data_IF_111189194909
#
_entry.id   IF_111189194909
#
_cell.length_a   1.000
_cell.length_b   1.000
_cell.length_c   1.000
_cell.angle_alpha   90.00
_cell.angle_beta   90.00
_cell.angle_gamma   90.00
#
_symmetry.space_group_name_H-M   'P 1'
#
loop_
_entity.id
_entity.type
_entity.pdbx_description
1 polymer ?
#
# COMPACT_ATOMS: atom_id res chain seq x y z
N UNK A 1 21.93 58.72 17.54
CA UNK A 1 23.32 58.20 17.05
C UNK A 1 23.60 56.81 17.63
N UNK A 2 24.04 55.93 17.26
CA UNK A 2 24.18 55.73 16.29
C UNK A 2 24.04 54.31 16.51
N UNK A 3 23.18 53.01 15.75
CA UNK A 3 22.94 52.08 15.26
C UNK A 3 22.24 51.81 13.73
N UNK A 4 22.90 52.42 13.30
CA UNK A 4 22.30 52.41 11.55
C UNK A 4 23.37 51.44 10.76
N UNK A 5 24.27 51.04 11.35
CA UNK A 5 25.39 50.26 10.87
C UNK A 5 24.68 48.50 11.37
N UNK A 6 24.56 48.66 12.61
CA UNK A 6 24.06 47.01 13.13
C UNK A 6 22.59 46.62 12.46
N UNK A 7 21.41 48.07 12.14
CA UNK A 7 20.51 48.11 11.31
C UNK A 7 20.67 47.67 9.89
N UNK A 8 21.69 47.78 9.21
CA UNK A 8 22.14 47.82 8.32
C UNK A 8 22.66 46.20 7.94
N UNK A 9 23.35 46.07 9.12
CA UNK A 9 23.71 44.51 9.15
C UNK A 9 22.82 43.27 9.28
N UNK A 10 21.76 44.10 10.33
CA UNK A 10 20.94 42.89 10.17
C UNK A 10 20.02 43.17 9.18
N UNK A 11 19.59 43.95 8.46
CA UNK A 11 18.88 43.72 7.22
C UNK A 11 19.01 43.15 5.93
N UNK A 12 20.74 43.06 6.08
CA UNK A 12 21.77 42.32 5.29
C UNK A 12 21.30 40.62 5.49
N UNK A 13 21.65 40.43 6.71
CA UNK A 13 21.44 39.07 7.15
C UNK A 13 19.82 38.61 6.88
N UNK A 14 19.12 39.46 7.40
CA UNK A 14 17.48 39.07 7.16
C UNK A 14 17.75 38.83 5.71
N UNK A 15 17.89 39.64 4.60
CA UNK A 15 17.68 39.49 3.09
C UNK A 15 18.28 38.29 2.91
N UNK A 16 19.48 37.69 3.46
CA UNK A 16 20.37 36.34 3.01
C UNK A 16 19.47 35.69 3.61
N UNK A 17 18.12 35.45 4.62
CA UNK A 17 17.60 34.26 4.84
C UNK A 17 17.91 33.97 6.38
N UNK A 18 18.61 34.63 7.54
CA UNK A 18 18.98 34.89 8.86
C UNK A 18 17.97 34.50 9.24
N UNK A 19 17.21 33.59 10.05
CA UNK A 19 16.52 34.05 11.35
C UNK A 19 17.02 35.12 12.68
N UNK A 20 16.13 35.84 13.07
CA UNK A 20 15.53 36.80 14.53
C UNK A 20 17.05 36.10 15.39
N UNK A 21 16.72 34.49 15.70
CA UNK A 21 17.60 34.79 16.66
C UNK A 21 19.37 34.31 16.22
N UNK A 22 19.73 33.74 14.83
CA UNK A 22 20.89 34.17 14.27
C UNK A 22 21.35 35.42 13.94
N UNK A 23 20.94 36.58 13.62
CA UNK A 23 21.01 37.77 13.36
C UNK A 23 21.34 38.45 15.01
N UNK A 24 20.72 38.09 16.03
CA UNK A 24 21.04 38.55 17.67
C UNK A 24 22.24 37.79 18.03
N UNK A 25 23.25 37.09 17.49
CA UNK A 25 24.40 36.37 17.88
C UNK A 25 25.37 37.42 16.90
N UNK A 26 25.23 37.99 16.25
CA UNK A 26 25.81 38.26 15.48
C UNK A 26 25.55 40.06 15.41
N UNK A 27 24.80 40.35 16.10
CA UNK A 27 24.11 41.70 16.16
C UNK A 27 23.51 41.97 17.86
N UNK A 28 24.47 42.51 18.65
CA UNK A 28 24.13 42.25 20.04
C UNK A 28 22.56 43.72 20.50
N UNK A 29 21.69 43.59 19.56
CA UNK A 29 20.71 44.33 20.24
C UNK A 29 19.26 43.56 20.88
N UNK A 30 18.51 44.49 21.56
CA UNK A 30 17.40 43.88 22.25
C UNK A 30 16.45 43.37 21.16
N UNK A 31 15.53 41.95 21.56
CA UNK A 31 14.87 41.19 20.68
C UNK A 31 13.55 42.69 19.67
N UNK A 32 12.85 43.20 20.80
CA UNK A 32 11.90 44.14 20.41
C UNK A 32 13.03 45.30 19.05
N UNK A 33 13.99 45.23 19.80
CA UNK A 33 14.76 46.28 18.73
C UNK A 33 15.12 45.59 17.11
N UNK A 34 15.66 44.55 17.20
CA UNK A 34 15.44 43.90 16.31
C UNK A 34 14.45 43.58 15.33
N UNK A 35 13.11 43.83 15.99
CA UNK A 35 11.60 43.28 15.42
C UNK A 35 11.66 44.48 14.52
N UNK A 36 11.56 45.57 15.15
CA UNK A 36 11.04 46.72 15.16
C UNK A 36 11.76 47.50 12.80
N UNK A 37 13.08 46.75 13.16
CA UNK A 37 13.61 47.17 12.10
C UNK A 37 13.77 46.08 10.99
N UNK A 38 12.99 45.14 11.39
CA UNK A 38 12.85 43.86 10.60
C UNK A 38 11.26 43.91 10.02
N UNK A 39 10.64 44.45 10.35
CA UNK A 39 9.08 44.93 10.44
C UNK A 39 8.85 44.96 8.81
N UNK A 40 9.38 45.84 8.22
CA UNK A 40 9.41 46.27 6.82
C UNK A 40 10.13 45.43 5.69
N UNK A 41 10.71 44.71 6.50
CA UNK A 41 11.90 43.67 5.53
C UNK A 41 11.62 42.45 5.25
N UNK A 42 10.38 42.88 3.83
CA UNK A 42 10.33 41.35 2.66
C UNK A 42 11.07 40.55 3.08
N UNK A 43 11.38 39.43 2.83
CA UNK A 43 12.11 38.48 2.32
C UNK A 43 11.94 38.19 1.24
N UNK A 44 13.06 37.83 0.15
CA UNK A 44 13.16 37.66 -0.92
C UNK A 44 12.08 36.57 -1.07
N UNK A 45 12.28 36.09 -2.70
CA UNK A 45 11.77 35.23 -3.13
C UNK A 45 11.66 33.35 -2.22
N UNK A 46 10.89 33.01 -1.89
CA UNK A 46 10.87 31.92 -0.71
C UNK A 46 11.56 30.71 -0.76
N UNK A 47 11.91 30.80 -2.57
CA UNK A 47 12.37 29.05 -2.66
C UNK A 47 13.97 29.06 -2.90
N UNK A 48 15.18 29.74 -2.41
CA UNK A 48 16.12 29.62 -2.73
C UNK A 48 16.75 30.27 -1.15
N UNK A 49 15.77 29.92 -0.10
CA UNK A 49 16.13 30.86 0.99
C UNK A 49 16.66 29.58 2.25
N UNK A 50 17.95 30.58 2.87
CA UNK A 50 18.70 29.32 3.62
C UNK A 50 17.82 28.81 5.38
N UNK A 51 16.76 30.21 5.52
CA UNK A 51 15.85 29.83 6.42
C UNK A 51 14.39 28.77 6.21
N UNK A 52 14.26 28.90 4.52
CA UNK A 52 13.32 27.68 3.98
C UNK A 52 13.66 26.64 3.96
N UNK A 53 15.50 26.30 3.58
CA UNK A 53 16.47 24.71 3.42
C UNK A 53 16.11 24.74 5.50
N UNK A 54 16.26 25.37 6.21
CA UNK A 54 17.14 24.52 7.22
C UNK A 54 15.33 24.62 8.29
N UNK A 55 14.20 24.59 7.59
CA UNK A 55 12.88 24.70 8.13
C UNK A 55 12.54 23.09 7.36
N UNK A 56 12.95 22.85 5.99
CA UNK A 56 12.45 21.59 5.43
C UNK A 56 13.10 20.76 5.73
N UNK A 57 14.46 20.99 6.01
CA UNK A 57 15.77 19.92 6.32
C UNK A 57 15.37 19.67 8.24
N UNK A 58 14.94 20.21 8.91
CA UNK A 58 13.69 20.45 9.92
C UNK A 58 12.94 19.34 10.07
N UNK A 59 11.53 19.72 9.43
CA UNK A 59 10.78 18.86 8.99
C UNK A 59 11.05 17.64 8.66
N UNK A 60 11.87 17.14 7.54
CA UNK A 60 12.26 16.26 7.11
C UNK A 60 12.69 15.46 8.24
N UNK A 61 13.69 15.96 9.13
CA UNK A 61 14.15 15.10 10.09
C UNK A 61 13.48 14.31 11.05
N UNK A 62 11.55 15.60 11.60
CA UNK A 62 11.02 15.20 12.52
C UNK A 62 10.10 14.41 11.95
N UNK A 63 10.09 14.36 10.60
CA UNK A 63 9.23 13.37 9.89
C UNK A 63 9.73 11.90 9.78
N UNK A 64 11.01 11.71 9.74
CA UNK A 64 11.86 10.61 9.86
C UNK A 64 11.68 9.70 10.96
N UNK A 65 12.06 11.22 12.30
CA UNK A 65 11.96 10.21 13.08
C UNK A 65 11.02 9.30 13.84
N UNK A 66 9.74 10.57 13.55
CA UNK A 66 8.55 9.97 13.65
C UNK A 66 8.20 8.86 12.76
N UNK A 67 8.83 8.44 11.27
CA UNK A 67 8.85 7.22 10.85
C UNK A 67 9.08 6.04 11.21
N UNK A 68 10.89 6.29 11.74
CA UNK A 68 11.02 5.17 12.54
C UNK A 68 10.73 5.01 14.40
N UNK A 69 9.84 5.61 14.52
CA UNK A 69 9.01 5.33 16.10
C UNK A 69 7.56 4.22 15.46
N UNK A 70 7.41 4.90 14.18
CA UNK A 70 6.38 4.19 14.12
C UNK A 70 6.67 3.13 13.51
N UNK A 71 7.74 2.51 12.54
CA UNK A 71 8.16 1.20 12.09
C UNK A 71 8.51 0.63 13.58
N UNK A 72 9.08 0.70 14.66
CA UNK A 72 9.53 0.18 15.60
C UNK A 72 8.10 -0.60 16.43
N UNK A 73 7.09 0.51 16.60
CA UNK A 73 5.52 0.18 17.35
C UNK A 73 5.15 -0.86 16.70
N UNK A 74 5.05 -0.63 15.00
CA UNK A 74 4.29 -1.23 14.16
C UNK A 74 4.65 -3.01 13.88
N UNK A 75 5.93 -3.30 14.26
CA UNK A 75 6.68 -4.32 14.16
C UNK A 75 6.27 -5.38 15.45
N UNK A 76 6.21 -4.72 16.52
CA UNK A 76 5.65 -4.68 17.64
C UNK A 76 4.40 -5.09 18.22
N UNK A 77 3.69 -4.19 17.54
CA UNK A 77 2.06 -4.99 17.29
C UNK A 77 1.81 -6.19 16.55
N UNK A 78 2.55 -6.17 15.64
CA UNK A 78 2.74 -7.74 14.60
C UNK A 78 3.34 -8.38 15.15
N UNK A 79 4.39 -8.18 15.72
CA UNK A 79 4.91 -9.37 16.48
C UNK A 79 3.89 -10.52 17.23
N UNK A 80 2.97 -8.91 18.37
CA UNK A 80 1.95 -9.75 18.90
C UNK A 80 0.81 -10.27 18.45
N UNK A 81 0.59 -9.50 17.74
CA UNK A 81 -0.82 -10.50 17.12
C UNK A 81 -0.49 -11.22 15.98
N UNK A 82 0.80 -11.76 15.98
CA UNK A 82 0.81 -12.93 14.96
C UNK A 82 0.86 -14.34 16.02
N UNK A 83 1.10 -13.95 17.21
CA UNK A 83 1.43 -15.06 18.31
C UNK A 83 0.03 -15.37 18.59
N UNK A 84 -1.67 -14.48 18.70
CA UNK A 84 -2.71 -14.64 19.08
C UNK A 84 -3.18 -15.57 18.47
N UNK A 85 -3.01 -16.09 16.72
CA UNK A 85 -3.04 -16.40 15.70
C UNK A 85 -3.58 -17.89 15.94
N UNK A 86 -2.10 -18.64 16.51
CA UNK A 86 -1.85 -19.20 17.19
C UNK A 86 -1.98 -21.00 15.89
N UNK A 87 -2.28 -21.99 16.32
CA UNK A 87 -2.35 -22.78 14.84
C UNK A 87 -3.63 -23.16 14.36
N UNK A 88 -3.45 -23.46 13.07
CA UNK A 88 -4.78 -23.48 12.00
C UNK A 88 -5.57 -24.94 12.04
N UNK A 89 -6.61 -24.81 12.26
CA UNK A 89 -7.09 -26.64 12.10
C UNK A 89 -7.70 -26.10 10.58
N UNK A 90 -7.78 -27.45 10.09
CA UNK A 90 -8.99 -27.57 8.89
C UNK A 90 -10.33 -26.97 9.20
N UNK A 91 -11.07 -26.63 10.18
CA UNK A 91 -12.23 -26.20 10.37
C UNK A 91 -11.49 -24.68 10.28
N UNK A 92 -10.79 -24.04 11.07
CA UNK A 92 -10.68 -22.73 10.69
C UNK A 92 -9.55 -22.28 9.13
N UNK A 93 -9.22 -23.27 8.74
CA UNK A 93 -8.29 -22.88 7.11
C UNK A 93 -10.08 -22.72 6.28
N UNK A 94 -11.09 -24.08 6.95
CA UNK A 94 -12.47 -23.85 6.07
C UNK A 94 -12.52 -22.68 6.09
N UNK A 95 -13.20 -21.75 7.14
CA UNK A 95 -13.86 -20.48 7.57
C UNK A 95 -13.06 -19.55 6.95
N UNK A 96 -12.38 -19.54 6.97
CA UNK A 96 -10.95 -18.78 6.29
C UNK A 96 -11.24 -18.65 4.89
N UNK A 97 -11.03 -19.45 4.43
CA UNK A 97 -11.15 -19.92 3.07
C UNK A 97 -12.42 -19.12 2.36
N UNK A 98 -13.64 -19.42 3.02
CA UNK A 98 -15.34 -19.05 2.78
C UNK A 98 -14.93 -17.65 2.68
N UNK A 99 -14.19 -16.49 3.94
CA UNK A 99 -14.42 -15.41 4.30
C UNK A 99 -13.69 -14.96 3.08
N UNK A 100 -12.70 -15.25 2.87
CA UNK A 100 -11.39 -15.06 1.84
C UNK A 100 -12.23 -14.94 0.19
N UNK A 101 -12.77 -15.71 0.37
CA UNK A 101 -13.76 -16.16 -0.89
C UNK A 101 -15.26 -15.18 -0.98
N UNK A 102 -15.42 -14.67 -0.15
CA UNK A 102 -16.71 -13.72 0.19
C UNK A 102 -16.27 -12.34 -0.39
N UNK A 103 -14.91 -11.84 0.14
CA UNK A 103 -14.25 -10.82 0.07
C UNK A 103 -13.71 -10.40 -1.57
N UNK A 104 -13.46 -11.48 -1.74
CA UNK A 104 -12.00 -11.15 -3.69
C UNK A 104 -12.85 -12.23 -4.70
N UNK A 105 -13.83 -13.39 -4.01
CA UNK A 105 -14.08 -14.16 -5.34
C UNK A 105 -15.54 -13.63 -6.11
N UNK A 106 -15.59 -14.20 -7.13
CA UNK A 106 -17.06 -14.26 -8.13
C UNK A 106 -18.23 -14.70 -7.20
N UNK A 107 -19.08 -13.24 -7.18
CA UNK A 107 -20.14 -13.12 -6.95
C UNK A 107 -21.37 -13.95 -8.30
N UNK A 108 -22.16 -14.72 -7.24
CA UNK A 108 -23.30 -15.29 -8.03
C UNK A 108 -24.18 -13.79 -8.68
N UNK A 109 -25.03 -13.71 -9.31
CA UNK A 109 -25.84 -12.83 -10.06
C UNK A 109 -27.48 -13.74 -9.98
N UNK A 110 -27.97 -12.86 -10.30
CA UNK A 110 -29.56 -13.54 -10.24
C UNK A 110 -29.62 -13.68 -11.89
N UNK A 111 -29.10 -13.09 -12.69
CA UNK A 111 -28.99 -12.86 -14.01
C UNK A 111 -28.04 -13.45 -14.61
N UNK A 112 -27.32 -14.67 -13.59
CA UNK A 112 -26.24 -15.67 -14.30
C UNK A 112 -25.75 -16.66 -13.31
N UNK A 113 -26.86 -17.27 -13.01
CA UNK A 113 -26.33 -18.39 -12.29
C UNK A 113 -25.54 -19.95 -12.26
N UNK A 114 -25.04 -19.46 -13.27
CA UNK A 114 -23.93 -20.67 -13.89
C UNK A 114 -22.36 -20.03 -13.93
N UNK A 115 -21.83 -19.09 -13.03
CA UNK A 115 -21.06 -18.29 -13.14
C UNK A 115 -20.11 -19.23 -12.50
N UNK A 116 -18.67 -19.60 -13.02
CA UNK A 116 -18.10 -20.54 -11.88
C UNK A 116 -17.12 -19.68 -11.30
N UNK A 117 -16.44 -20.26 -10.28
CA UNK A 117 -15.56 -19.50 -9.04
C UNK A 117 -14.46 -19.28 -9.04
N UNK A 118 -14.66 -17.86 -9.35
CA UNK A 118 -13.24 -17.43 -9.54
C UNK A 118 -12.52 -16.78 -8.36
N UNK A 119 -11.17 -16.16 -8.20
CA UNK A 119 -10.86 -15.71 -7.18
C UNK A 119 -9.70 -14.54 -7.96
N UNK A 120 -9.72 -13.40 -7.78
CA UNK A 120 -8.70 -12.69 -8.33
C UNK A 120 -7.93 -12.01 -7.47
N UNK A 121 -6.50 -11.56 -7.49
CA UNK A 121 -5.81 -11.05 -6.30
C UNK A 121 -4.66 -10.87 -7.06
N UNK A 122 -3.68 -9.69 -5.73
CA UNK A 122 -2.53 -9.44 -6.54
C UNK A 122 -1.49 -9.67 -5.72
N UNK A 123 -1.82 -10.22 -4.03
CA UNK A 123 -0.97 -10.86 -3.18
C UNK A 123 -0.44 -12.10 -3.36
N UNK A 124 0.83 -12.24 -3.50
CA UNK A 124 0.87 -13.80 -3.42
C UNK A 124 0.38 -14.86 -2.45
N UNK A 125 0.28 -14.00 -0.88
CA UNK A 125 -0.25 -14.92 -0.01
C UNK A 125 -1.18 -15.42 0.04
N UNK A 126 -1.83 -14.32 -0.34
CA UNK A 126 -3.16 -14.47 0.15
C UNK A 126 -3.55 -15.60 -1.22
N UNK A 127 -2.88 -15.45 -2.45
CA UNK A 127 -3.43 -16.50 -3.71
C UNK A 127 -2.83 -17.77 -3.30
N UNK A 128 -1.38 -18.12 -2.68
CA UNK A 128 -1.27 -19.13 -1.82
C UNK A 128 -2.29 -19.91 -0.49
N UNK A 129 -2.80 -18.79 -0.02
CA UNK A 129 -3.47 -19.29 1.09
C UNK A 129 -4.81 -20.21 0.36
N UNK A 130 -5.25 -19.54 -0.41
CA UNK A 130 -6.46 -19.95 -1.12
C UNK A 130 -6.28 -21.18 -1.90
N UNK A 131 -5.39 -21.18 -2.32
CA UNK A 131 -5.12 -22.61 -3.37
C UNK A 131 -4.59 -23.78 -2.55
N UNK A 132 -4.03 -22.96 -1.02
CA UNK A 132 -3.99 -24.38 -0.42
C UNK A 132 -5.64 -25.01 0.69
N UNK A 133 -6.83 -23.88 0.65
CA UNK A 133 -7.92 -24.34 1.02
C UNK A 133 -8.78 -24.98 -0.34
N UNK A 134 -8.49 -25.02 -1.37
CA UNK A 134 -8.64 -25.56 -2.31
C UNK A 134 -8.61 -26.90 -2.62
N UNK A 135 -7.51 -26.99 -2.30
CA UNK A 135 -6.25 -28.40 -2.13
C UNK A 135 -6.98 -29.18 -1.19
N UNK A 136 -6.38 -28.77 0.00
CA UNK A 136 -6.56 -29.58 1.43
C UNK A 136 -7.82 -29.77 1.74
N UNK A 137 -8.59 -28.83 1.91
CA UNK A 137 -9.88 -28.36 2.31
C UNK A 137 -11.08 -29.02 0.85
N UNK A 138 -11.11 -27.88 0.14
CA UNK A 138 -12.43 -28.51 -1.00
C UNK A 138 -11.85 -29.73 -1.62
N UNK A 139 -10.56 -30.37 -1.75
CA UNK A 139 -10.25 -31.40 -2.39
C UNK A 139 -10.06 -31.62 -3.86
N UNK A 140 -10.13 -30.00 -4.64
CA UNK A 140 -10.02 -29.90 -5.99
C UNK A 140 -8.06 -30.14 -6.40
N UNK A 141 -8.35 -30.76 -7.38
CA UNK A 141 -7.13 -31.35 -8.26
C UNK A 141 -6.71 -30.17 -9.10
N UNK A 142 -5.46 -30.07 -9.10
CA UNK A 142 -4.71 -29.53 -9.47
C UNK A 142 -4.82 -29.15 -10.91
N UNK A 143 -5.15 -29.82 -11.65
CA UNK A 143 -5.52 -30.13 -13.00
C UNK A 143 -6.83 -29.14 -13.29
N UNK A 144 -7.89 -28.47 -12.60
CA UNK A 144 -9.24 -28.21 -12.57
C UNK A 144 -8.67 -26.59 -11.82
N UNK A 145 -7.28 -26.10 -11.86
CA UNK A 145 -7.34 -25.11 -11.28
C UNK A 145 -6.58 -24.04 -12.77
N UNK A 146 -7.03 -23.44 -13.37
CA UNK A 146 -6.63 -22.47 -14.22
C UNK A 146 -6.24 -21.70 -13.98
N UNK A 147 -5.28 -20.26 -14.27
CA UNK A 147 -4.89 -19.06 -13.94
C UNK A 147 -4.49 -18.21 -15.39
N UNK A 148 -5.17 -17.01 -14.68
CA UNK A 148 -5.33 -15.69 -15.77
C UNK A 148 -4.76 -14.61 -15.47
N UNK A 149 -3.79 -14.21 -15.99
CA UNK A 149 -2.56 -13.11 -15.52
C UNK A 149 -2.99 -11.80 -15.99
N UNK A 150 -3.75 -10.88 -15.34
CA UNK A 150 -3.75 -9.38 -15.42
C UNK A 150 -2.75 -8.23 -15.61
N UNK A 151 -2.30 -8.20 -16.93
CA UNK A 151 -0.92 -7.24 -16.82
C UNK A 151 -1.43 -5.81 -17.87
N UNK A 152 -0.80 -4.52 -17.23
CA UNK A 152 -0.89 -3.22 -18.04
C UNK A 152 -0.20 -3.26 -18.57
N UNK A 153 -0.12 -2.73 -20.25
CA UNK A 153 0.57 -2.47 -20.91
C UNK A 153 2.31 -1.96 -21.46
N UNK A 154 2.39 -1.60 -20.05
CA UNK A 154 3.76 -1.18 -19.28
C UNK A 154 4.56 -2.63 -19.04
N UNK A 155 4.05 -3.92 -18.57
CA UNK A 155 4.49 -4.78 -17.69
C UNK A 155 4.97 -5.36 -18.83
N UNK A 156 6.12 -6.54 -17.94
CA UNK A 156 6.80 -7.42 -19.44
C UNK A 156 5.96 -8.96 -18.68
N UNK A 157 5.69 -9.27 -19.79
CA UNK A 157 4.20 -10.16 -19.96
C UNK A 157 5.63 -11.87 -19.37
N UNK A 158 6.55 -12.02 -19.92
CA UNK A 158 7.14 -13.08 -19.64
C UNK A 158 7.88 -13.08 -18.05
N UNK A 159 8.63 -11.61 -17.65
CA UNK A 159 8.75 -11.89 -16.26
C UNK A 159 7.54 -12.58 -15.29
N UNK A 160 6.34 -11.68 -15.74
CA UNK A 160 5.22 -12.08 -14.89
C UNK A 160 4.80 -13.48 -14.65
N UNK A 161 4.38 -14.44 -15.71
CA UNK A 161 4.68 -15.47 -15.74
C UNK A 161 5.90 -16.34 -15.04
N UNK A 162 7.02 -16.15 -15.29
CA UNK A 162 7.72 -16.84 -14.50
C UNK A 162 7.83 -16.69 -13.08
N UNK A 163 7.74 -14.81 -12.31
CA UNK A 163 6.96 -14.93 -11.16
C UNK A 163 5.72 -15.64 -10.47
N UNK A 164 4.61 -15.79 -11.09
CA UNK A 164 3.82 -16.44 -11.28
C UNK A 164 3.78 -18.27 -10.87
N UNK A 165 4.91 -18.75 -11.63
CA UNK A 165 4.66 -19.84 -11.72
C UNK A 165 5.76 -20.35 -10.47
N UNK A 166 7.11 -19.42 -10.61
CA UNK A 166 7.67 -20.04 -9.27
C UNK A 166 7.13 -19.86 -7.91
N UNK A 167 6.14 -18.61 -7.98
CA UNK A 167 5.82 -18.46 -6.31
C UNK A 167 4.78 -19.36 -5.93
N UNK A 168 3.65 -19.57 -6.88
CA UNK A 168 2.51 -20.71 -7.14
C UNK A 168 2.69 -22.45 -6.95
N UNK A 169 4.22 -22.69 -7.84
CA UNK A 169 4.61 -23.89 -7.59
C UNK A 169 3.88 -24.47 -8.51
N UNK A 170 3.28 -23.86 -9.70
CA UNK A 170 2.84 -24.41 -10.85
C UNK A 170 3.71 -24.22 -11.80
N UNK A 171 3.18 -25.32 -12.70
CA UNK A 171 4.24 -25.00 -14.38
C UNK A 171 3.97 -23.80 -14.98
N UNK A 172 5.02 -23.52 -16.24
CA UNK A 172 4.50 -22.02 -16.87
C UNK A 172 3.37 -22.25 -17.96
N UNK A 173 3.26 -23.64 -18.41
CA UNK A 173 2.18 -23.95 -19.12
C UNK A 173 0.57 -23.44 -18.34
N UNK A 174 0.58 -23.78 -17.29
CA UNK A 174 -0.89 -23.17 -17.05
C UNK A 174 -0.94 -21.48 -16.59
N UNK A 175 0.13 -20.85 -16.98
CA UNK A 175 -0.10 -19.48 -17.15
C UNK A 175 0.11 -18.88 -18.52
N UNK A 176 -0.72 -19.42 -19.29
CA UNK A 176 -0.77 -18.93 -20.64
C UNK A 176 -1.59 -17.50 -21.15
N UNK A 177 -3.11 -17.63 -20.05
CA UNK A 177 -3.76 -16.76 -20.31
C UNK A 177 -3.69 -15.60 -19.95
N UNK A 178 -3.38 -14.53 -20.58
CA UNK A 178 -3.26 -12.75 -20.15
C UNK A 178 -4.36 -12.31 -20.59
N UNK A 179 -4.39 -11.21 -19.86
CA UNK A 179 -5.58 -9.88 -20.34
C UNK A 179 -4.78 -8.44 -20.13
N UNK A 180 -4.37 -8.05 -21.38
CA UNK A 180 -3.58 -6.29 -20.97
C UNK A 180 -4.76 -5.37 -20.71
N UNK A 181 -4.65 -4.71 -19.57
CA UNK A 181 -5.92 -3.64 -19.22
C UNK A 181 -5.14 -2.54 -19.77
N UNK A 182 -5.61 -1.54 -20.52
CA UNK A 182 -5.47 -0.08 -20.99
C UNK A 182 -5.06 0.66 -19.55
N UNK A 183 -4.42 1.65 -20.02
CA UNK A 183 -3.99 2.63 -18.71
C UNK A 183 -5.15 3.80 -19.03
N UNK A 184 -5.44 3.94 -17.69
CA UNK A 184 -6.61 5.42 -17.42
C UNK A 184 -5.52 6.22 -17.31
N UNK A 185 -4.78 7.14 -17.95
CA UNK A 185 -3.86 8.16 -17.93
C UNK A 185 -3.58 8.95 -16.20
N UNK A 186 -4.92 9.34 -15.80
CA UNK A 186 -4.98 10.39 -14.86
C UNK A 186 -4.94 9.89 -13.18
N UNK A 187 -4.13 8.44 -13.20
CA UNK A 187 -3.66 8.04 -12.07
C UNK A 187 -2.89 7.62 -11.83
N UNK A 188 -2.29 9.04 -10.18
CA UNK A 188 -1.02 8.28 -9.37
C UNK A 188 -0.86 7.24 -9.32
N UNK A 189 -0.29 6.06 -10.00
CA UNK A 189 -0.12 4.70 -9.02
C UNK A 189 1.40 4.88 -8.81
N UNK A 190 1.11 3.91 -7.71
CA UNK A 190 2.37 3.68 -7.26
C UNK A 190 2.68 2.53 -7.47
N UNK A 191 1.90 1.49 -8.12
CA UNK A 191 2.22 -0.40 -8.49
C UNK A 191 2.13 0.06 -9.63
N UNK A 192 3.89 0.84 -10.22
CA UNK A 192 3.85 0.49 -11.89
C UNK A 192 5.59 0.73 -11.47
N UNK A 193 6.37 -0.11 -10.43
CA UNK A 193 7.69 -0.23 -10.12
C UNK A 193 8.15 -1.96 -10.74
N UNK A 194 9.35 -2.28 -10.81
CA UNK A 194 9.73 -3.30 -11.59
C UNK A 194 9.12 -4.76 -10.93
N UNK A 195 8.56 -4.26 -9.22
CA UNK A 195 8.16 -6.02 -8.50
C UNK A 195 6.73 -5.57 -9.11
N UNK A 196 6.31 -4.82 -9.81
CA UNK A 196 4.74 -5.29 -10.20
C UNK A 196 4.65 -6.71 -11.13
N UNK A 197 4.11 -7.88 -10.73
CA UNK A 197 3.76 -9.00 -11.92
C UNK A 197 2.83 -8.91 -12.21
N UNK A 198 1.33 -8.04 -12.29
CA UNK A 198 0.07 -8.02 -12.48
C UNK A 198 -0.72 -8.65 -10.91
N UNK A 199 -2.00 -8.91 -11.43
CA UNK A 199 -3.18 -9.32 -10.82
C UNK A 199 -3.30 -10.62 -11.53
N UNK A 200 -3.63 -11.76 -10.11
CA UNK A 200 -3.13 -12.94 -10.83
C UNK A 200 -5.44 -13.52 -10.42
N UNK A 201 -6.07 -14.15 -11.74
CA UNK A 201 -7.24 -14.60 -11.15
C UNK A 201 -7.08 -16.17 -11.18
N UNK A 202 -7.67 -16.84 -10.40
CA UNK A 202 -7.80 -18.47 -10.27
C UNK A 202 -9.17 -18.69 -10.57
N UNK A 203 -9.10 -19.95 -11.53
CA UNK A 203 -10.26 -20.16 -11.91
C UNK A 203 -10.16 -21.51 -12.19
N UNK A 204 -11.58 -22.47 -11.33
CA UNK A 204 -12.15 -23.35 -10.92
C UNK A 204 -12.98 -23.93 -12.54
N UNK A 205 -12.20 -25.12 -12.88
CA UNK A 205 -12.82 -25.91 -14.08
C UNK A 205 -14.25 -26.30 -13.92
N UNK A 206 -15.42 -26.55 -14.68
CA UNK A 206 -16.87 -27.31 -14.10
C UNK A 206 -16.98 -26.74 -12.36
N UNK A 207 -17.15 -25.44 -12.41
CA UNK A 207 -17.54 -25.25 -10.84
C UNK A 207 -18.20 -24.36 -9.77
N UNK A 208 -19.07 -24.43 -11.03
CA UNK A 208 -20.73 -23.54 -10.81
C UNK A 208 -21.30 -24.37 -9.22
N UNK A 209 -21.57 -25.43 -9.15
CA UNK A 209 -22.16 -26.07 -8.30
C UNK A 209 -21.31 -26.02 -7.29
N UNK A 210 -19.82 -25.60 -7.17
CA UNK A 210 -18.58 -25.36 -6.31
C UNK A 210 -18.96 -24.15 -6.00
N UNK A 211 -19.28 -22.96 -6.26
CA UNK A 211 -19.71 -21.29 -6.40
C UNK A 211 -20.98 -21.48 -5.31
N UNK A 212 -21.81 -22.37 -6.15
CA UNK A 212 -22.68 -22.55 -4.85
C UNK A 212 -23.40 -22.74 -3.63
N UNK A 213 -22.13 -23.65 -3.42
CA UNK A 213 -21.64 -24.22 -1.74
C UNK A 213 -21.20 -23.18 -1.12
N UNK A 214 -19.80 -22.55 -2.17
CA UNK A 214 -19.70 -21.63 -1.10
C UNK A 214 -20.67 -20.42 -0.63
N UNK A 215 -21.39 -20.17 -1.37
CA UNK A 215 -22.29 -19.31 -1.43
C UNK A 215 -23.09 -19.27 0.21
N UNK A 216 -23.64 -20.80 -0.30
CA UNK A 216 -24.10 -21.52 1.24
C UNK A 216 -23.57 -21.34 1.97
N UNK A 217 -22.29 -21.65 2.40
CA UNK A 217 -21.19 -21.52 3.05
C UNK A 217 -21.81 -19.81 4.00
N UNK A 218 -21.78 -19.33 3.07
CA UNK A 218 -21.64 -17.69 3.39
C UNK A 218 -22.92 -17.57 3.97
N UNK A 219 -23.93 -17.83 3.38
CA UNK A 219 -25.19 -17.79 3.97
C UNK A 219 -25.39 -18.13 5.74
N UNK A 220 -24.51 -19.37 5.82
CA UNK A 220 -24.38 -19.85 6.86
C UNK A 220 -23.41 -19.57 8.13
N UNK A 221 -22.79 -18.83 7.70
CA UNK A 221 -22.09 -17.88 8.50
C UNK A 221 -22.77 -16.56 8.85
N UNK A 222 -23.33 -15.51 8.12
CA UNK A 222 -24.46 -14.43 8.34
C UNK A 222 -25.40 -15.06 9.19
N UNK A 223 -25.62 -16.63 9.16
CA UNK A 223 -27.05 -16.37 9.92
C UNK A 223 -26.76 -16.86 11.20
N UNK A 224 -25.73 -17.50 11.25
CA UNK A 224 -25.25 -17.82 12.82
C UNK A 224 -24.16 -16.73 13.40
N UNK A 225 -24.09 -16.04 12.70
CA UNK A 225 -23.88 -14.50 13.39
C UNK A 225 -25.02 -13.73 13.95
N UNK A 226 -26.21 -14.28 13.68
CA UNK A 226 -27.31 -13.30 13.65
C UNK A 226 -27.67 -12.04 12.40
N UNK A 227 -26.63 -12.05 11.93
CA UNK A 227 -26.42 -11.16 10.34
C UNK A 227 -27.97 -11.42 9.77
N UNK A 228 -28.82 -10.39 9.81
CA UNK A 228 -30.59 -10.63 8.84
C UNK A 228 -30.35 -9.20 7.90
#
# INVERSE_FOLDING_TARGET
MSKSKEKEKAIALRKRGYSYSEILKEVPVYKSTLSIWLRSVGLAKKQKQRLTEKRLKAALRGSLSRKTKRLVVTEEIKKQARKEIGNISDRELWLVGIALYWGEGSKQKENNPSQPARFTNSDPLMIKLYLKWLQKICKIARKDILFEIYLHETTDIESSKKYWSKVLGFSLNQFQKIRIKKNKIRTKRKNIGSNYYGLIRVEIRKSTNFNRKINGWIEGIYQHCGIV
#
